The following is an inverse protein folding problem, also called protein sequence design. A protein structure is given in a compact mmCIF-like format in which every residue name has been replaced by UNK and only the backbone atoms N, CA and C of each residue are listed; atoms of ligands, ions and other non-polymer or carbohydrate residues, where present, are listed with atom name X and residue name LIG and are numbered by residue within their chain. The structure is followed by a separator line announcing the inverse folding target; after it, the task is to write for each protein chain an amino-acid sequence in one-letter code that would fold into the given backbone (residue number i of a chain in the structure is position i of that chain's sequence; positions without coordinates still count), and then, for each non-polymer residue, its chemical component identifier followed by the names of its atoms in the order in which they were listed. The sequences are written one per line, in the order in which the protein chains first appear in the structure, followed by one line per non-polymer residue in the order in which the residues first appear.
data_IF_320273491921
#
_entry.id   IF_320273491921
#
_cell.length_a   1.000
_cell.length_b   1.000
_cell.length_c   1.000
_cell.angle_alpha   90.00
_cell.angle_beta   90.00
_cell.angle_gamma   90.00
#
_symmetry.space_group_name_H-M   'P 1'
#
loop_
_entity.id
_entity.type
_entity.pdbx_description
1 polymer ?
#
# COMPACT_ATOMS: atom_id res chain seq x y z
N UNK A 1 7.40 31.50 -22.69
CA UNK A 1 7.60 30.18 -22.88
C UNK A 1 6.86 29.49 -23.43
N UNK A 2 7.07 28.18 -23.91
CA UNK A 2 6.09 27.50 -24.62
C UNK A 2 6.72 26.51 -23.42
N UNK A 3 5.70 25.53 -22.71
CA UNK A 3 5.80 24.28 -22.32
C UNK A 3 5.62 23.16 -22.64
N UNK A 4 6.60 22.42 -23.09
CA UNK A 4 6.06 21.60 -23.81
C UNK A 4 6.10 20.12 -22.61
N UNK A 5 5.13 19.38 -22.81
CA UNK A 5 4.84 18.54 -21.62
C UNK A 5 4.10 17.40 -22.50
N UNK A 6 5.37 16.46 -22.74
CA UNK A 6 5.69 14.97 -23.38
C UNK A 6 5.31 14.04 -22.06
N UNK A 7 4.08 13.39 -21.81
CA UNK A 7 3.60 12.25 -21.34
C UNK A 7 4.10 10.62 -21.72
N UNK A 8 5.33 10.33 -21.33
CA UNK A 8 5.64 8.80 -21.78
C UNK A 8 4.84 7.96 -21.57
N UNK A 9 3.73 7.59 -21.05
CA UNK A 9 2.47 6.53 -21.07
C UNK A 9 1.30 6.99 -22.24
N UNK A 10 1.23 8.03 -22.78
CA UNK A 10 0.36 8.34 -23.66
C UNK A 10 0.99 8.09 -24.84
N UNK A 11 2.50 8.28 -24.71
CA UNK A 11 3.21 8.16 -26.49
C UNK A 11 3.45 6.62 -26.67
N UNK A 12 3.24 5.60 -25.75
CA UNK A 12 3.24 4.33 -25.63
C UNK A 12 2.01 3.73 -25.87
N UNK A 13 0.67 4.09 -25.22
CA UNK A 13 -0.34 3.79 -25.45
C UNK A 13 -0.81 4.08 -27.07
N UNK A 14 -0.21 5.03 -27.72
CA UNK A 14 -0.90 5.53 -28.75
C UNK A 14 0.08 4.82 -29.94
N UNK A 15 1.52 4.37 -29.42
CA UNK A 15 1.75 3.44 -30.50
C UNK A 15 1.27 2.05 -30.54
N UNK A 16 1.00 1.28 -29.42
CA UNK A 16 0.36 0.38 -29.84
C UNK A 16 -0.77 0.11 -30.29
N UNK A 17 -1.87 1.43 -29.98
CA UNK A 17 -2.99 1.57 -31.20
C UNK A 17 -2.69 1.52 -32.26
N UNK A 18 -1.69 2.54 -32.78
CA UNK A 18 -1.42 2.64 -34.33
C UNK A 18 -0.65 0.82 -34.65
N UNK A 19 0.43 0.45 -33.92
CA UNK A 19 0.56 -0.92 -34.58
C UNK A 19 -0.95 -1.73 -34.69
N UNK A 20 -1.90 -1.63 -33.70
CA UNK A 20 -3.03 -2.06 -34.07
C UNK A 20 -3.99 -1.62 -35.63
N UNK A 21 -4.18 -0.37 -35.85
CA UNK A 21 -4.35 0.26 -37.04
C UNK A 21 -3.36 -0.50 -38.10
N UNK A 22 -2.26 -0.89 -38.14
CA UNK A 22 -1.63 -0.91 -39.14
C UNK A 22 -1.48 -2.74 -39.30
N UNK A 23 -1.89 -3.53 -38.11
CA UNK A 23 -2.32 -5.10 -38.68
C UNK A 23 -3.52 -4.87 -39.05
N UNK A 24 -4.83 -4.14 -38.91
CA UNK A 24 -5.79 -4.25 -39.44
C UNK A 24 -6.07 -3.59 -41.05
N UNK A 25 -5.22 -2.57 -41.30
CA UNK A 25 -4.71 -2.32 -42.76
C UNK A 25 -4.10 -3.61 -43.66
N UNK A 26 -2.92 -4.14 -42.57
CA UNK A 26 -2.52 -4.88 -44.01
C UNK A 26 -3.54 -6.34 -43.83
N UNK A 27 -4.26 -6.59 -43.24
CA UNK A 27 -5.12 -7.81 -43.35
C UNK A 27 -6.43 -7.56 -43.98
N UNK A 28 -6.80 -6.48 -44.09
CA UNK A 28 -8.06 -5.97 -45.14
C UNK A 28 -7.52 -5.70 -47.00
N UNK A 29 -6.14 -5.06 -46.56
CA UNK A 29 -5.41 -5.04 -47.71
C UNK A 29 -5.00 -6.56 -48.61
N UNK A 30 -4.79 -7.28 -47.79
CA UNK A 30 -4.14 -8.92 -47.95
C UNK A 30 -5.82 -9.28 -48.35
N UNK A 31 -6.94 -9.35 -47.59
CA UNK A 31 -8.11 -9.66 -48.07
C UNK A 31 -8.59 -9.49 -49.48
N UNK A 32 -8.33 -7.92 -49.52
CA UNK A 32 -8.90 -7.01 -50.81
C UNK A 32 -8.04 -7.48 -52.30
N UNK A 33 -7.20 -8.21 -51.82
CA UNK A 33 -5.60 -8.44 -53.03
C UNK A 33 -6.43 -9.33 -54.41
N UNK A 34 -7.15 -10.54 -53.92
CA UNK A 34 -7.69 -11.90 -54.81
C UNK A 34 -8.73 -11.08 -55.52
N UNK A 35 -9.42 -10.28 -55.30
CA UNK A 35 -11.40 -9.46 -55.46
C UNK A 35 -10.59 -8.95 -56.72
N UNK A 36 -9.77 -7.86 -56.16
CA UNK A 36 -9.05 -6.76 -57.32
C UNK A 36 -8.11 -7.11 -58.12
N UNK A 37 -7.68 -7.98 -58.10
CA UNK A 37 -5.83 -8.36 -59.16
C UNK A 37 -6.68 -9.59 -60.15
N UNK A 38 -7.59 -10.17 -59.77
CA UNK A 38 -8.13 -11.70 -60.87
C UNK A 38 -9.30 -10.75 -61.69
N UNK A 39 -9.87 -9.93 -62.04
CA UNK A 39 -10.67 -9.42 -62.15
C UNK A 39 -11.19 -9.89 -63.49
N UNK A 40 -12.49 -10.86 -63.92
CA UNK A 40 -12.28 -11.57 -65.06
C UNK A 40 -13.44 -10.48 -66.23
N UNK A 41 -13.05 -10.71 -67.66
CA UNK A 41 -13.94 -10.51 -68.93
C UNK A 41 -14.96 -10.65 -68.01
N UNK A 42 -16.11 -9.68 -68.57
CA UNK A 42 -17.74 -9.71 -68.48
C UNK A 42 -18.43 -10.14 -70.04
N UNK A 43 -17.46 -10.41 -70.81
CA UNK A 43 -17.50 -10.92 -72.12
C UNK A 43 -16.57 -10.98 -72.83
N UNK A 44 -17.18 -11.90 -74.06
CA UNK A 44 -15.35 -12.28 -74.82
C UNK A 44 -15.20 -10.92 -75.95
N UNK A 45 -15.54 -9.85 -76.15
CA UNK A 45 -14.96 -9.18 -75.94
C UNK A 45 -13.55 -7.78 -76.13
N UNK A 46 -13.41 -7.62 -77.01
CA UNK A 46 -11.98 -7.21 -77.04
C UNK A 46 -11.89 -5.44 -75.92
N UNK A 47 -13.05 -4.93 -75.52
CA UNK A 47 -13.68 -3.73 -74.86
C UNK A 47 -13.99 -4.43 -73.37
N UNK A 48 -14.38 -5.24 -72.56
CA UNK A 48 -14.17 -6.22 -71.91
C UNK A 48 -13.13 -7.12 -71.18
N UNK A 49 -12.57 -6.97 -72.15
CA UNK A 49 -11.08 -7.79 -72.05
C UNK A 49 -10.03 -6.58 -71.51
N UNK A 50 -10.42 -5.46 -71.65
CA UNK A 50 -9.47 -4.42 -71.94
C UNK A 50 -9.61 -3.52 -70.50
N UNK A 51 -10.97 -4.00 -70.13
CA UNK A 51 -11.50 -3.00 -68.99
C UNK A 51 -11.12 -3.75 -68.03
N UNK A 52 -10.84 -5.39 -67.75
CA UNK A 52 -10.81 -6.19 -66.88
C UNK A 52 -9.11 -6.02 -66.75
N UNK A 53 -8.51 -5.80 -67.69
CA UNK A 53 -6.99 -5.65 -67.28
C UNK A 53 -6.78 -3.95 -66.81
N UNK A 54 -7.38 -3.37 -67.16
CA UNK A 54 -7.07 -2.08 -66.29
C UNK A 54 -7.46 -1.93 -64.84
N UNK A 55 -8.34 -2.49 -64.69
CA UNK A 55 -8.99 -2.76 -63.00
C UNK A 55 -7.58 -3.67 -62.35
N UNK A 56 -7.64 -4.99 -62.93
CA UNK A 56 -6.25 -5.85 -62.50
C UNK A 56 -5.21 -5.08 -61.89
N UNK A 57 -4.31 -3.95 -63.07
CA UNK A 57 -3.61 -3.19 -62.98
C UNK A 57 -3.57 -2.26 -62.09
N UNK A 58 -4.86 -1.41 -61.65
CA UNK A 58 -5.15 -0.83 -60.55
C UNK A 58 -4.74 -1.82 -59.63
N UNK A 59 -5.40 -2.65 -59.06
CA UNK A 59 -5.53 -3.41 -58.33
C UNK A 59 -4.00 -3.51 -57.49
N UNK A 60 -3.21 -4.23 -59.11
CA UNK A 60 -1.90 -4.54 -58.62
C UNK A 60 -0.86 -3.68 -57.97
N UNK A 61 -1.30 -2.18 -58.77
CA UNK A 61 -0.50 -1.12 -58.42
C UNK A 61 -1.09 -0.18 -56.96
N UNK A 62 -2.39 -0.72 -56.52
CA UNK A 62 -2.99 -0.74 -55.30
C UNK A 62 -2.22 -0.97 -54.45
N UNK A 63 -2.00 -2.39 -54.72
CA UNK A 63 -1.10 -3.55 -53.46
C UNK A 63 0.38 -2.96 -53.36
N UNK A 64 1.08 -2.67 -54.62
CA UNK A 64 2.46 -2.47 -53.78
C UNK A 64 2.68 -1.02 -53.56
N UNK A 65 1.84 -0.17 -53.52
CA UNK A 65 1.61 1.29 -53.02
C UNK A 65 0.98 0.38 -51.20
N UNK A 66 0.27 -0.20 -51.14
CA UNK A 66 -0.13 -0.54 -50.11
C UNK A 66 1.03 -0.92 -49.08
N UNK A 67 1.78 -2.50 -49.48
CA UNK A 67 3.30 -2.55 -48.98
C UNK A 67 4.26 -1.72 -48.42
N UNK A 68 4.35 -0.26 -49.63
CA UNK A 68 5.62 0.63 -49.19
C UNK A 68 4.57 1.41 -47.75
N UNK A 69 3.53 2.16 -47.99
CA UNK A 69 2.72 2.21 -47.36
C UNK A 69 2.60 1.61 -45.39
N UNK A 70 2.85 0.76 -45.26
CA UNK A 70 2.78 -0.66 -44.72
C UNK A 70 4.20 -0.43 -43.89
N UNK A 71 5.00 -0.57 -45.07
CA UNK A 71 6.52 -0.28 -44.27
C UNK A 71 7.12 0.92 -43.76
N UNK A 72 6.65 2.01 -43.98
CA UNK A 72 6.73 3.42 -43.31
C UNK A 72 5.70 3.73 -42.43
N UNK A 73 4.37 2.91 -42.03
CA UNK A 73 3.87 2.99 -40.67
C UNK A 73 4.88 1.85 -39.86
N UNK A 74 5.35 1.23 -40.00
CA UNK A 74 6.26 0.48 -39.14
C UNK A 74 7.58 0.75 -38.45
N UNK A 75 8.01 1.88 -39.68
CA UNK A 75 9.20 2.48 -39.25
C UNK A 75 8.51 3.91 -38.38
N UNK A 76 7.64 4.41 -38.41
CA UNK A 76 7.09 5.58 -37.93
C UNK A 76 6.43 4.76 -36.46
N UNK A 77 6.03 3.64 -36.15
CA UNK A 77 5.81 3.41 -34.70
C UNK A 77 6.94 2.89 -34.00
N UNK A 78 8.17 2.68 -34.59
CA UNK A 78 9.75 2.35 -33.91
C UNK A 78 9.90 3.51 -33.92
N UNK A 79 10.10 4.40 -34.86
CA UNK A 79 10.40 5.77 -34.24
C UNK A 79 9.98 6.72 -32.62
N UNK A 80 8.76 5.98 -32.79
CA UNK A 80 7.70 6.92 -31.44
C UNK A 80 8.30 6.07 -30.27
N UNK A 81 8.51 4.98 -30.68
CA UNK A 81 8.79 4.29 -29.40
C UNK A 81 10.47 4.47 -29.30
N UNK A 82 10.85 4.54 -30.20
CA UNK A 82 12.28 5.43 -29.87
C UNK A 82 12.58 6.99 -29.33
N UNK A 83 11.79 7.61 -29.30
CA UNK A 83 11.27 8.99 -28.91
C UNK A 83 10.90 8.73 -27.13
N UNK A 84 10.07 7.39 -27.01
CA UNK A 84 10.07 7.55 -25.50
C UNK A 84 11.01 7.12 -24.33
N UNK A 85 12.25 6.18 -25.11
CA UNK A 85 13.33 5.80 -24.42
C UNK A 85 13.99 7.32 -24.29
N UNK A 86 14.04 8.58 -25.09
CA UNK A 86 14.82 9.65 -24.97
C UNK A 86 14.23 10.05 -24.11
N UNK A 87 12.65 10.69 -24.16
CA UNK A 87 12.16 10.97 -23.37
C UNK A 87 12.29 10.66 -21.93
N UNK A 88 12.24 9.73 -21.70
CA UNK A 88 12.35 9.04 -20.34
C UNK A 88 13.96 8.84 -20.10
N UNK A 89 14.73 8.78 -21.13
CA UNK A 89 16.09 8.94 -20.39
C UNK A 89 16.12 10.73 -20.16
N UNK A 90 16.23 11.37 -21.19
CA UNK A 90 16.19 12.70 -20.34
C UNK A 90 15.74 13.44 -18.82
N UNK A 91 14.65 12.37 -18.85
CA UNK A 91 13.90 12.37 -17.39
C UNK A 91 14.56 12.30 -16.35
N UNK A 92 15.20 10.42 -16.71
CA UNK A 92 16.30 10.27 -15.51
C UNK A 92 17.63 11.02 -15.60
N UNK A 93 18.04 11.26 -16.57
CA UNK A 93 19.59 11.82 -16.85
C UNK A 93 19.17 14.08 -16.35
N UNK A 94 17.96 14.37 -16.36
CA UNK A 94 18.10 15.82 -15.73
C UNK A 94 17.22 15.69 -13.81
N UNK A 95 16.61 14.00 -13.53
CA UNK A 95 16.57 13.97 -11.99
C UNK A 95 18.27 13.48 -11.28
N UNK A 96 19.16 12.97 -12.47
CA UNK A 96 20.34 12.15 -11.56
C UNK A 96 20.74 13.90 -10.58
N UNK A 97 21.07 14.77 -11.46
CA UNK A 97 21.65 16.60 -11.35
C UNK A 97 20.88 17.32 -10.00
N UNK A 98 20.00 16.69 -10.16
CA UNK A 98 18.66 17.21 -9.31
C UNK A 98 19.24 16.65 -7.72
N UNK A 99 19.02 15.10 -7.78
CA UNK A 99 19.14 14.43 -6.31
C UNK A 99 20.67 14.18 -6.12
N UNK A 100 21.34 15.20 -6.73
CA UNK A 100 23.09 15.22 -6.63
C UNK A 100 23.41 16.47 -6.04
N UNK A 101 22.11 17.41 -6.34
CA UNK A 101 22.44 18.68 -5.56
C UNK A 101 21.59 18.88 -4.49
N UNK A 102 20.63 18.26 -4.41
CA UNK A 102 19.59 17.98 -2.68
C UNK A 102 20.64 17.05 -1.96
N UNK A 103 21.02 16.32 -2.41
CA UNK A 103 22.52 15.86 -1.24
C UNK A 103 23.51 16.50 -0.85
N UNK A 104 23.89 17.56 -1.72
CA UNK A 104 25.03 18.52 -1.84
C UNK A 104 24.40 19.39 -1.01
N UNK A 105 23.34 19.87 -1.08
CA UNK A 105 22.40 20.74 -0.82
C UNK A 105 22.38 20.78 0.96
N UNK A 106 22.06 19.58 1.30
CA UNK A 106 21.87 18.94 2.14
C UNK A 106 23.25 18.54 3.15
N UNK A 107 24.07 18.66 2.63
CA UNK A 107 25.81 18.48 3.16
C UNK A 107 26.30 19.70 3.51
N UNK A 108 25.92 20.92 2.96
CA UNK A 108 26.17 21.65 2.94
C UNK A 108 25.78 22.57 4.18
N UNK A 109 27.20 22.81 5.17
CA UNK A 109 26.66 23.34 6.32
C UNK A 109 26.01 24.55 6.49
N UNK A 110 25.71 25.10 5.88
CA UNK A 110 24.90 26.57 5.89
C UNK A 110 23.55 26.45 6.51
N UNK A 111 23.17 25.32 6.30
CA UNK A 111 21.73 24.27 7.07
C UNK A 111 21.97 24.02 7.84
N UNK A 112 23.26 23.72 8.39
CA UNK A 112 23.86 23.33 10.13
C UNK A 112 23.01 24.58 11.08
N UNK A 113 23.52 25.36 10.87
CA UNK A 113 23.32 26.60 11.89
C UNK A 113 21.24 26.29 12.54
N UNK A 114 20.45 26.00 11.63
CA UNK A 114 19.12 25.60 11.98
C UNK A 114 18.91 24.33 12.89
N UNK A 115 19.87 23.60 12.47
CA UNK A 115 19.65 22.17 13.17
C UNK A 115 20.40 21.96 14.41
N UNK A 116 21.68 22.91 14.12
CA UNK A 116 22.48 23.79 15.48
C UNK A 116 21.36 24.13 16.74
N UNK A 117 20.91 25.29 16.37
CA UNK A 117 19.87 25.95 16.98
C UNK A 117 18.55 25.32 17.31
N UNK A 118 17.86 24.09 16.64
CA UNK A 118 16.64 24.02 17.00
C UNK A 118 16.43 22.15 17.07
N UNK A 119 17.84 21.72 17.08
CA UNK A 119 17.94 20.24 16.72
C UNK A 119 17.26 19.77 16.04
N UNK A 120 16.35 20.05 14.90
CA UNK A 120 15.79 19.95 13.67
C UNK A 120 16.72 20.48 12.05
N UNK A 121 16.84 19.75 11.20
CA UNK A 121 16.80 19.76 9.96
C UNK A 121 16.20 20.59 9.34
N UNK A 122 16.74 21.87 8.13
CA UNK A 122 15.76 22.36 7.76
C UNK A 122 15.09 21.56 6.32
N UNK A 123 15.85 20.20 6.18
CA UNK A 123 15.20 19.53 4.87
C UNK A 123 15.56 18.31 5.65
N UNK A 124 15.32 16.80 4.99
CA UNK A 124 15.54 15.93 5.71
C UNK A 124 14.29 15.15 6.43
N UNK A 125 14.19 14.05 6.14
CA UNK A 125 13.41 12.84 6.79
C UNK A 125 13.59 12.42 8.37
N UNK A 126 12.74 12.38 9.13
CA UNK A 126 13.02 11.86 10.68
C UNK A 126 13.44 10.65 10.95
N UNK A 127 14.45 10.19 12.19
CA UNK A 127 15.02 9.26 12.73
C UNK A 127 13.73 8.17 12.91
N UNK A 128 14.15 6.65 11.89
CA UNK A 128 13.01 5.66 12.74
C UNK A 128 13.47 5.65 14.32
N UNK A 129 12.12 5.43 14.85
CA UNK A 129 12.42 4.81 16.61
C UNK A 129 12.69 2.89 16.45
N UNK A 130 13.88 2.75 17.09
CA UNK A 130 14.61 1.18 17.01
C UNK A 130 13.36 0.14 17.63
N UNK A 131 13.33 -0.93 16.74
CA UNK A 131 12.41 -1.96 17.10
C UNK A 131 12.62 -2.47 18.35
N UNK A 132 11.47 -2.93 18.76
CA UNK A 132 11.72 -3.63 20.13
C UNK A 132 11.59 -2.29 21.73
N UNK A 133 12.06 -1.36 20.85
CA UNK A 133 12.06 -0.21 21.90
C UNK A 133 10.72 0.27 22.39
N UNK A 134 10.12 0.50 21.27
CA UNK A 134 8.75 1.39 21.94
C UNK A 134 9.21 3.17 21.53
N UNK A 135 10.52 3.14 20.65
CA UNK A 135 11.23 4.22 20.79
C UNK A 135 10.11 5.06 19.74
N UNK A 136 9.92 6.37 19.93
CA UNK A 136 9.46 7.34 18.98
C UNK A 136 10.22 7.63 17.66
N UNK A 137 9.33 7.71 16.27
CA UNK A 137 9.69 8.44 15.29
C UNK A 137 10.18 9.75 16.02
N UNK A 138 11.63 10.27 15.08
CA UNK A 138 11.83 11.54 15.13
C UNK A 138 10.65 12.13 14.13
N UNK A 139 11.02 13.69 14.49
CA UNK A 139 10.38 14.40 13.22
C UNK A 139 11.23 15.07 12.20
N UNK A 140 10.11 14.98 10.96
CA UNK A 140 11.22 15.49 9.51
C UNK A 140 11.34 16.93 10.10
N UNK A 141 11.92 17.30 8.74
CA UNK A 141 12.75 18.41 8.71
C UNK A 141 11.65 19.79 8.89
N UNK A 142 12.35 20.93 8.92
CA UNK A 142 11.10 21.81 9.09
C UNK A 142 10.25 22.09 7.93
N UNK A 143 11.32 22.27 6.58
CA UNK A 143 10.95 22.57 5.20
C UNK A 143 10.22 21.04 4.71
N UNK A 144 11.27 20.44 4.73
CA UNK A 144 11.04 19.02 3.67
C UNK A 144 11.48 18.18 3.86
N UNK A 145 10.63 16.91 4.80
CA UNK A 145 11.13 15.56 5.56
C UNK A 145 9.53 15.16 5.80
N UNK A 146 9.79 14.13 5.76
CA UNK A 146 8.87 13.22 6.46
C UNK A 146 9.24 12.64 7.73
N UNK A 147 8.05 12.43 8.63
CA UNK A 147 8.32 11.87 10.37
C UNK A 147 8.63 10.45 10.01
N UNK A 148 9.89 9.87 11.06
CA UNK A 148 10.47 8.86 11.23
C UNK A 148 9.16 7.84 11.68
N UNK A 149 8.87 6.60 11.79
CA UNK A 149 8.38 5.39 11.66
C UNK A 149 8.82 5.24 13.51
N UNK A 150 7.63 5.34 14.15
CA UNK A 150 7.55 4.49 15.77
C UNK A 150 7.83 3.09 15.79
N UNK A 151 9.27 3.35 16.61
CA UNK A 151 9.59 1.32 16.95
C UNK A 151 8.67 0.56 17.76
N UNK A 152 8.53 -0.15 17.10
CA UNK A 152 7.79 -1.25 17.92
C UNK A 152 8.32 -1.53 19.52
N UNK A 153 7.26 -2.06 20.20
CA UNK A 153 7.66 -2.03 21.71
C UNK A 153 8.01 -3.72 21.82
N UNK A 154 8.44 -3.54 22.94
CA UNK A 154 9.28 -4.90 23.58
C UNK A 154 7.86 -5.74 24.52
N UNK A 155 8.26 -6.84 24.61
CA UNK A 155 6.88 -7.83 25.17
C UNK A 155 6.15 -7.00 25.97
N UNK A 156 5.14 -7.29 25.85
CA UNK A 156 4.15 -6.20 26.89
C UNK A 156 4.28 -4.79 26.76
N UNK A 157 5.05 -3.90 26.20
CA UNK A 157 5.25 -2.80 26.11
C UNK A 157 5.03 -2.15 24.74
N UNK A 158 4.71 -0.99 24.89
CA UNK A 158 3.36 -0.10 24.02
C UNK A 158 4.66 0.30 22.69
N UNK A 159 3.95 0.21 21.52
CA UNK A 159 4.46 0.29 20.36
C UNK A 159 5.00 2.32 20.23
N UNK A 160 5.69 2.85 19.25
CA UNK A 160 6.17 4.26 19.89
C UNK A 160 5.63 4.66 18.73
N UNK A 161 5.52 6.26 19.34
CA UNK A 161 4.77 7.36 18.33
C UNK A 161 5.27 7.50 16.91
N UNK A 162 4.89 7.04 15.80
CA UNK A 162 5.18 8.14 14.66
C UNK A 162 5.53 9.56 14.90
N UNK A 163 7.08 9.98 13.70
CA UNK A 163 7.43 11.40 14.48
C UNK A 163 6.49 12.21 13.33
N UNK A 164 6.44 13.39 13.27
CA UNK A 164 5.32 14.28 12.25
C UNK A 164 6.35 15.43 11.43
N UNK A 165 5.80 15.59 10.41
CA UNK A 165 6.33 16.30 9.00
C UNK A 165 5.88 17.73 9.81
N UNK A 166 6.61 18.78 9.45
CA UNK A 166 6.85 20.01 9.39
C UNK A 166 5.61 21.06 8.20
N UNK A 167 6.45 21.51 7.19
CA UNK A 167 5.70 22.05 6.20
C UNK A 167 5.12 21.50 4.95
N UNK A 168 6.28 20.85 4.58
CA UNK A 168 6.23 19.51 3.84
C UNK A 168 6.06 17.54 4.01
N UNK A 169 5.54 17.23 3.46
CA UNK A 169 6.01 15.76 3.87
C UNK A 169 4.76 15.22 4.89
N UNK A 170 5.05 13.81 4.68
CA UNK A 170 3.95 12.85 5.50
C UNK A 170 4.04 12.90 6.95
N UNK A 171 3.05 12.32 8.00
CA UNK A 171 3.69 11.83 9.40
C UNK A 171 4.36 10.28 9.36
N UNK A 172 5.24 10.33 9.84
CA UNK A 172 5.44 8.83 9.91
C UNK A 172 4.25 7.85 10.68
N UNK A 173 4.70 6.46 10.39
CA UNK A 173 3.58 5.30 11.27
C UNK A 173 3.68 5.31 12.58
N UNK A 174 3.08 4.78 13.25
CA UNK A 174 3.22 4.53 15.01
C UNK A 174 3.60 2.59 14.77
N UNK A 175 4.60 2.46 15.85
CA UNK A 175 5.21 1.40 15.62
C UNK A 175 3.85 0.23 16.33
N UNK A 176 4.47 -0.89 15.90
CA UNK A 176 3.41 -2.48 16.88
C UNK A 176 3.41 -2.12 18.24
N UNK A 177 2.64 -2.28 19.29
CA UNK A 177 2.37 -2.79 20.23
C UNK A 177 3.24 -4.15 20.43
N UNK A 178 4.23 -4.13 21.63
CA UNK A 178 4.58 -5.71 21.77
C UNK A 178 3.62 -6.64 22.48
N UNK A 179 3.92 -8.20 21.75
CA UNK A 179 3.33 -9.20 22.05
C UNK A 179 3.31 -9.10 23.71
N UNK A 180 2.36 -9.96 24.73
CA UNK A 180 2.41 -10.68 26.02
C UNK A 180 3.32 -11.08 26.47
N UNK A 181 3.64 -11.20 27.43
CA UNK A 181 4.51 -12.17 28.28
C UNK A 181 3.68 -13.71 28.45
N UNK A 182 4.34 -15.06 28.20
CA UNK A 182 3.69 -15.99 28.13
C UNK A 182 3.76 -16.08 30.16
N UNK A 183 2.48 -17.28 30.35
CA UNK A 183 2.94 -16.75 32.19
C UNK A 183 3.35 -18.08 32.20
N UNK A 184 4.22 -18.16 33.63
CA UNK A 184 5.12 -19.41 33.89
C UNK A 184 3.55 -20.25 34.55
N UNK A 185 4.76 -21.57 34.25
CA UNK A 185 3.74 -22.77 34.51
C UNK A 185 3.35 -22.97 36.27
N UNK A 186 2.49 -23.26 36.52
CA UNK A 186 2.54 -23.65 38.13
C UNK A 186 3.01 -24.76 39.18
N UNK A 187 2.96 -25.29 40.11
CA UNK A 187 3.82 -26.19 41.02
C UNK A 187 2.55 -26.60 41.52
N UNK A 188 2.43 -28.01 41.51
CA UNK A 188 1.70 -28.78 42.56
C UNK A 188 2.06 -29.12 44.07
N UNK A 189 3.26 -28.77 44.30
CA UNK A 189 4.06 -29.63 45.60
C UNK A 189 3.55 -28.41 46.50
N UNK A 190 3.84 -26.94 45.99
CA UNK A 190 3.38 -25.93 46.61
C UNK A 190 2.19 -25.75 46.25
N UNK A 191 1.67 -25.99 45.53
CA UNK A 191 -0.36 -25.86 45.58
C UNK A 191 -0.55 -24.42 44.44
N UNK A 192 0.73 -23.93 43.76
CA UNK A 192 0.77 -22.98 43.21
C UNK A 192 0.00 -23.23 41.45
N UNK A 193 -0.93 -22.32 40.91
CA UNK A 193 -1.45 -22.60 39.99
C UNK A 193 -0.38 -21.67 38.87
N UNK A 194 -0.66 -21.70 37.39
CA UNK A 194 -0.27 -21.23 36.60
C UNK A 194 -0.54 -19.68 36.61
N UNK A 195 0.54 -18.94 36.13
CA UNK A 195 0.74 -17.12 36.04
C UNK A 195 -0.15 -17.06 35.15
N UNK A 196 -1.17 -15.74 35.16
CA UNK A 196 -1.92 -15.02 34.03
C UNK A 196 -0.33 -14.86 33.25
N UNK A 197 -1.27 -14.81 31.86
CA UNK A 197 -0.41 -13.95 30.00
C UNK A 197 -0.42 -12.59 30.98
N UNK A 198 0.89 -12.33 30.54
CA UNK A 198 0.81 -10.58 30.47
C UNK A 198 -0.08 -10.08 29.31
N UNK A 199 -0.73 -8.91 29.33
CA UNK A 199 -1.35 -8.01 28.35
C UNK A 199 -0.12 -7.73 26.90
N UNK A 200 -0.69 -7.28 25.66
CA UNK A 200 -0.18 -7.32 24.69
C UNK A 200 0.29 -5.23 25.13
N UNK A 201 1.08 -4.51 24.29
CA UNK A 201 1.42 -3.37 24.31
C UNK A 201 0.26 -2.87 23.65
N UNK A 202 0.10 -1.49 23.52
CA UNK A 202 -0.72 -0.45 22.89
C UNK A 202 0.23 -0.51 21.38
N UNK A 203 -0.69 -0.20 20.50
CA UNK A 203 -0.08 0.03 19.36
C UNK A 203 0.14 1.70 19.22
N UNK A 204 1.70 2.37 18.40
CA UNK A 204 2.02 3.81 18.67
C UNK A 204 1.05 4.29 17.45
N UNK A 205 0.66 5.88 18.02
CA UNK A 205 0.19 6.40 17.51
C UNK A 205 0.75 7.19 16.10
N UNK A 206 0.29 7.07 14.57
CA UNK A 206 0.65 7.82 13.75
C UNK A 206 1.17 9.20 13.71
N UNK A 207 2.20 9.65 13.05
CA UNK A 207 2.66 11.18 13.20
C UNK A 207 1.31 12.04 12.67
N UNK A 208 1.71 13.26 12.34
CA UNK A 208 1.35 14.47 11.56
C UNK A 208 1.69 14.60 10.67
N UNK A 209 0.72 14.55 9.01
CA UNK A 209 1.54 15.25 7.97
C UNK A 209 1.46 16.81 7.79
N UNK A 210 2.45 17.34 7.12
CA UNK A 210 2.96 18.81 6.79
C UNK A 210 1.69 19.80 6.91
N UNK A 211 1.66 20.91 7.14
CA UNK A 211 0.79 21.97 6.78
C UNK A 211 0.42 22.06 5.68
N UNK A 212 0.82 22.46 5.11
CA UNK A 212 1.15 22.35 3.49
C UNK A 212 0.88 21.32 2.34
N UNK A 213 1.86 20.28 2.73
CA UNK A 213 1.28 19.41 1.79
C UNK A 213 1.77 17.94 2.55
N UNK A 214 1.16 16.89 2.70
CA UNK A 214 1.41 15.66 3.78
C UNK A 214 -0.18 15.02 3.96
N UNK A 215 0.08 13.63 4.35
CA UNK A 215 -0.66 12.54 4.56
C UNK A 215 -0.40 12.49 5.98
N UNK A 216 -1.26 11.90 6.96
CA UNK A 216 -1.00 11.77 8.47
C UNK A 216 -0.52 10.13 8.70
N UNK A 217 0.26 9.50 9.08
CA UNK A 217 0.72 8.51 9.54
C UNK A 217 0.18 7.29 10.07
N UNK A 218 -0.36 6.27 9.54
CA UNK A 218 -1.40 5.42 10.39
C UNK A 218 -0.83 4.80 11.49
N UNK A 219 -1.87 4.81 12.26
CA UNK A 219 -1.65 3.99 13.80
C UNK A 219 -0.81 2.48 14.05
N UNK A 220 -0.44 2.32 14.43
CA UNK A 220 0.60 0.81 14.96
C UNK A 220 -0.61 -0.17 15.59
N UNK A 221 -0.27 -1.40 14.86
CA UNK A 221 -1.19 -2.32 15.72
C UNK A 221 -0.91 -2.80 16.88
N UNK A 222 -1.84 -2.78 18.06
CA UNK A 222 -1.91 -3.65 19.13
C UNK A 222 -1.26 -5.06 19.10
N UNK A 223 -0.36 -4.83 20.42
CA UNK A 223 0.17 -6.40 20.58
C UNK A 223 -0.80 -7.29 21.30
N UNK A 224 -0.57 -8.50 20.45
CA UNK A 224 -1.27 -10.14 21.24
C UNK A 224 -0.86 -9.82 22.64
N UNK A 225 -2.06 -10.41 23.53
CA UNK A 225 -2.30 -10.91 24.68
C UNK A 225 -1.06 -12.35 24.63
N UNK A 226 0.10 -12.41 26.16
CA UNK A 226 0.60 -13.60 26.29
C UNK A 226 -0.05 -14.39 26.81
N UNK A 227 0.27 -15.92 26.52
CA UNK A 227 -0.85 -17.11 27.04
C UNK A 227 -0.50 -17.47 28.52
N UNK A 228 -1.77 -17.72 28.90
CA UNK A 228 -1.73 -18.09 30.30
C UNK A 228 -0.56 -18.79 30.49
N UNK A 229 -0.37 -19.52 31.96
CA UNK A 229 0.41 -20.55 32.64
C UNK A 229 0.02 -21.80 32.47
N UNK A 230 0.64 -23.14 32.25
CA UNK A 230 -0.25 -23.97 33.03
C UNK A 230 -0.11 -24.39 33.97
N UNK A 231 -0.85 -25.24 34.39
CA UNK A 231 -0.82 -25.77 35.95
C UNK A 231 0.05 -26.57 35.83
N UNK A 232 0.61 -26.89 37.10
CA UNK A 232 1.63 -27.85 37.76
C UNK A 232 0.97 -29.24 37.54
N UNK A 233 1.44 -30.09 37.14
CA UNK A 233 1.50 -31.49 36.98
C UNK A 233 1.51 -32.45 38.50
N UNK A 234 0.42 -32.97 39.29
CA UNK A 234 0.61 -33.12 40.00
C UNK A 234 1.45 -34.70 40.64
N UNK A 235 2.04 -35.11 41.82
CA UNK A 235 3.53 -35.70 42.32
C UNK A 235 2.76 -37.06 42.64
N UNK A 236 3.52 -37.58 42.89
CA UNK A 236 2.86 -39.68 43.30
C UNK A 236 2.99 -39.22 44.42
N UNK A 237 1.60 -39.72 45.15
CA UNK A 237 1.53 -40.05 46.38
C UNK A 237 0.29 -38.84 46.99
N UNK A 238 -0.68 -38.63 46.46
CA UNK A 238 -1.86 -37.87 46.62
C UNK A 238 -1.94 -36.40 46.16
N UNK A 239 -1.21 -35.73 45.89
CA UNK A 239 -1.16 -34.16 45.40
C UNK A 239 -1.72 -34.51 44.09
N UNK A 240 -2.82 -33.60 43.89
CA UNK A 240 -3.37 -33.37 42.45
C UNK A 240 -2.65 -32.63 41.68
N UNK A 241 -3.08 -32.39 40.17
CA UNK A 241 -2.65 -30.87 39.56
C UNK A 241 -2.83 -29.48 40.07
N UNK A 242 -2.35 -28.47 39.77
CA UNK A 242 -2.77 -27.37 40.04
C UNK A 242 -3.57 -26.70 38.91
N UNK A 243 -4.10 -25.77 38.84
CA UNK A 243 -5.20 -24.83 37.49
C UNK A 243 -4.31 -24.48 37.02
N UNK A 244 -4.47 -24.17 35.92
CA UNK A 244 -4.09 -23.04 34.61
C UNK A 244 -4.47 -21.86 34.48
N UNK A 245 -3.93 -21.20 34.33
CA UNK A 245 -3.96 -19.42 34.40
C UNK A 245 -4.80 -19.02 32.99
N UNK A 246 -5.56 -17.82 33.15
CA UNK A 246 -6.13 -16.96 31.71
C UNK A 246 -4.45 -16.29 31.14
N UNK A 247 -5.19 -16.62 29.77
CA UNK A 247 -4.72 -15.55 28.80
C UNK A 247 -4.42 -14.25 29.47
N UNK A 248 -3.50 -13.46 28.85
CA UNK A 248 -3.59 -12.28 28.40
C UNK A 248 -4.26 -11.10 27.46
N UNK A 249 -4.36 -10.23 28.09
CA UNK A 249 -5.45 -9.21 27.03
C UNK A 249 -4.66 -9.22 25.90
N UNK A 250 -5.21 -8.89 24.51
CA UNK A 250 -4.34 -8.28 23.73
C UNK A 250 -4.47 -6.68 23.64
N UNK A 251 -3.68 -5.76 23.39
CA UNK A 251 -3.54 -4.43 23.14
C UNK A 251 -4.21 -3.38 22.12
N UNK A 252 -4.70 -2.33 22.11
CA UNK A 252 -5.67 -1.51 21.77
C UNK A 252 -4.88 -1.23 19.95
N UNK A 253 -5.15 -0.95 19.29
CA UNK A 253 -4.29 -0.16 18.30
C UNK A 253 -4.00 1.29 18.30
N UNK A 254 -2.93 1.83 17.70
CA UNK A 254 -2.95 3.00 17.77
C UNK A 254 -3.80 3.91 16.85
N UNK A 255 -4.03 5.26 16.98
CA UNK A 255 -4.62 6.23 16.32
C UNK A 255 -4.08 6.84 14.93
N UNK A 256 -4.48 6.81 13.93
CA UNK A 256 -3.74 7.63 13.07
C UNK A 256 -3.42 8.72 13.08
N UNK A 257 -2.19 9.24 12.14
CA UNK A 257 -2.41 10.69 12.55
C UNK A 257 -3.26 11.86 11.60
N UNK A 258 -2.89 13.06 11.97
CA UNK A 258 -3.73 14.13 11.02
C UNK A 258 -2.74 14.68 9.98
N UNK A 259 -3.72 14.70 8.94
CA UNK A 259 -3.42 15.87 7.62
C UNK A 259 -3.54 17.21 8.44
N UNK A 260 -2.32 18.23 8.34
CA UNK A 260 -2.79 19.25 8.93
C UNK A 260 -2.62 20.72 8.11
N UNK A 261 -3.50 21.61 8.29
CA UNK A 261 -3.21 23.30 8.28
C UNK A 261 -3.83 23.04 5.99
N UNK A 262 -3.23 23.80 4.98
CA UNK A 262 -3.39 23.50 4.40
C UNK A 262 -3.27 22.32 3.42
N UNK A 263 -2.88 21.30 3.75
CA UNK A 263 -2.97 20.12 3.25
C UNK A 263 -4.06 19.39 3.28
N UNK A 264 -5.00 19.20 4.62
CA UNK A 264 -5.96 18.93 4.85
C UNK A 264 -7.52 19.67 3.55
N UNK A 265 -6.79 20.69 2.75
CA UNK A 265 -7.87 21.13 1.70
C UNK A 265 -7.59 20.55 0.26
N UNK A 266 -5.71 20.45 0.96
CA UNK A 266 -5.43 20.85 -0.90
C UNK A 266 -5.38 18.72 -1.05
N UNK A 267 -6.18 17.79 -0.82
CA UNK A 267 -6.18 16.37 -0.67
C UNK A 267 -4.83 15.53 0.00
N UNK A 268 -4.65 16.48 1.32
CA UNK A 268 -4.33 15.59 2.26
C UNK A 268 -5.04 14.92 3.20
N UNK A 269 -4.51 13.42 3.39
CA UNK A 269 -5.68 12.65 4.07
C UNK A 269 -4.78 12.06 5.27
N UNK A 270 -6.02 12.12 6.56
CA UNK A 270 -5.40 11.54 7.87
C UNK A 270 -5.11 9.87 7.73
N UNK A 271 -4.16 9.54 8.21
CA UNK A 271 -4.23 8.21 8.86
C UNK A 271 -5.02 7.20 9.53
N UNK A 272 -4.96 6.08 8.80
CA UNK A 272 -6.03 5.30 9.49
C UNK A 272 -5.20 4.96 10.77
N UNK A 273 -6.61 4.71 11.57
CA UNK A 273 -6.40 3.39 12.79
C UNK A 273 -5.81 2.01 13.17
N UNK A 274 -4.96 1.95 13.84
CA UNK A 274 -3.34 0.77 14.02
C UNK A 274 -5.47 -0.44 14.18
N UNK A 275 -5.11 -1.66 13.60
CA UNK A 275 -6.22 -2.14 14.74
C UNK A 275 -5.84 -3.26 16.37
N UNK A 276 -6.07 -3.15 16.71
CA UNK A 276 -5.92 -3.84 17.95
C UNK A 276 -5.55 -5.48 18.23
N UNK A 277 -4.82 -5.82 18.98
CA UNK A 277 -4.04 -7.08 18.96
C UNK A 277 -5.09 -8.20 19.94
N UNK A 278 -4.89 -9.84 19.38
CA UNK A 278 -5.74 -10.36 19.26
C UNK A 278 -5.21 -11.12 21.25
N UNK A 279 -6.41 -11.46 21.93
CA UNK A 279 -5.83 -11.93 23.31
C UNK A 279 -5.10 -12.89 23.32
N UNK A 280 -4.60 -13.51 24.40
CA UNK A 280 -4.02 -14.96 24.88
C UNK A 280 -4.39 -16.22 25.30
N UNK A 281 -4.36 -17.23 24.50
CA UNK A 281 -5.15 -18.62 25.02
C UNK A 281 -4.61 -18.45 26.33
N UNK A 282 -5.89 -19.19 27.12
CA UNK A 282 -5.55 -19.77 28.57
C UNK A 282 -4.82 -20.54 28.94
N UNK A 283 -3.77 -20.83 29.92
CA UNK A 283 -3.23 -21.98 29.97
C UNK A 283 -3.92 -23.40 30.27
N UNK A 284 -3.24 -24.65 29.97
CA UNK A 284 -3.95 -25.97 30.20
C UNK A 284 -3.82 -26.33 32.05
N UNK A 285 -4.88 -26.97 32.63
CA UNK A 285 -4.94 -27.75 33.31
C UNK A 285 -3.30 -28.43 33.85
N UNK A 286 -3.23 -28.94 34.98
CA UNK A 286 -2.18 -29.78 35.44
C UNK A 286 -3.24 -31.24 35.60
N UNK A 287 -2.18 -32.13 35.11
CA UNK A 287 -2.40 -33.69 35.24
C UNK A 287 -2.55 -33.90 36.72
N UNK A 288 -3.15 -34.96 36.64
CA UNK A 288 -3.68 -35.45 38.41
C UNK A 288 -2.49 -36.45 38.60
N UNK A 289 -2.04 -36.32 39.96
CA UNK A 289 -1.15 -37.68 40.17
C UNK A 289 -1.48 -39.07 39.64
N UNK A 290 -0.23 -39.97 39.21
CA UNK A 290 -0.78 -41.29 39.00
C UNK A 290 -1.03 -42.20 40.31
N UNK A 291 -2.40 -42.46 40.42
CA UNK A 291 -3.17 -42.86 41.28
C UNK A 291 -4.57 -43.42 41.35
N UNK A 292 -5.41 -44.17 42.30
CA UNK A 292 -6.36 -44.03 41.67
C UNK A 292 -7.93 -43.57 42.04
N UNK A 293 -7.76 -42.03 42.01
CA UNK A 293 -8.88 -40.82 41.97
C UNK A 293 -8.10 -39.80 41.34
N UNK A 294 -7.15 -39.73 40.48
CA UNK A 294 -6.64 -38.37 40.40
C UNK A 294 -7.39 -37.87 38.95
N UNK A 295 -8.00 -36.73 39.95
CA UNK A 295 -8.95 -35.88 38.82
C UNK A 295 -7.76 -34.50 38.49
N UNK A 296 -7.98 -34.12 37.10
CA UNK A 296 -6.96 -33.15 36.81
C UNK A 296 -7.83 -32.11 37.13
N UNK A 297 -6.69 -31.01 36.89
CA UNK A 297 -6.99 -29.61 37.38
C UNK A 297 -7.69 -28.95 35.83
N UNK A 298 -8.75 -28.08 36.06
CA UNK A 298 -9.57 -27.38 34.95
C UNK A 298 -8.13 -26.01 34.76
N UNK A 299 -8.63 -26.63 33.09
CA UNK A 299 -7.77 -25.33 32.18
C UNK A 299 -8.11 -24.01 32.34
N UNK A 300 -7.24 -22.83 32.59
CA UNK A 300 -7.45 -21.79 32.76
C UNK A 300 -7.97 -21.23 31.23
N UNK A 301 -9.48 -20.02 30.90
CA UNK A 301 -9.95 -19.85 29.96
C UNK A 301 -9.34 -18.60 29.62
N UNK A 302 -9.02 -18.45 28.12
CA UNK A 302 -8.86 -17.50 27.88
C UNK A 302 -9.59 -16.35 27.77
N UNK A 303 -9.39 -15.00 27.78
CA UNK A 303 -9.68 -13.40 27.68
C UNK A 303 -10.87 -13.26 26.69
N UNK A 304 -11.98 -12.87 26.61
CA UNK A 304 -13.11 -12.88 26.06
C UNK A 304 -11.77 -11.29 25.17
N UNK A 305 -11.69 -11.56 23.26
CA UNK A 305 -11.34 -10.79 22.75
C UNK A 305 -12.12 -9.74 22.82
N UNK A 306 -11.41 -8.42 23.09
CA UNK A 306 -12.07 -6.96 22.84
C UNK A 306 -11.33 -6.22 21.85
N UNK A 307 -12.45 -6.23 21.06
CA UNK A 307 -11.79 -5.56 19.59
C UNK A 307 -12.62 -4.57 19.75
N UNK A 308 -12.24 -3.59 20.05
CA UNK A 308 -12.38 -2.35 19.97
C UNK A 308 -12.20 -1.88 18.57
N UNK A 309 -12.86 -2.18 17.64
CA UNK A 309 -13.32 -1.31 16.84
C UNK A 309 -13.09 0.12 17.01
N UNK A 310 -12.41 0.63 15.68
CA UNK A 310 -12.24 1.73 15.54
C UNK A 310 -13.32 2.72 15.70
N UNK A 311 -13.95 4.33 16.10
CA UNK A 311 -15.03 4.55 15.88
C UNK A 311 -14.92 4.90 14.34
N UNK A 312 -16.22 5.04 13.51
CA UNK A 312 -16.38 5.16 12.23
C UNK A 312 -15.70 6.13 11.99
N UNK A 313 -15.36 6.33 10.99
CA UNK A 313 -15.09 7.63 10.14
C UNK A 313 -15.79 8.25 9.44
N UNK A 314 -16.07 9.68 10.01
CA UNK A 314 -17.23 10.76 9.77
C UNK A 314 -17.14 10.64 8.15
N UNK A 315 -18.05 10.14 7.83
CA UNK A 315 -18.76 10.41 6.28
C UNK A 315 -19.16 11.54 6.42
N UNK A 316 -18.76 12.26 5.75
CA UNK A 316 -19.14 13.66 5.13
C UNK A 316 -19.74 12.63 3.83
N UNK A 317 -20.91 12.99 3.94
CA UNK A 317 -22.19 12.93 3.20
C UNK A 317 -22.10 13.67 2.41
N UNK A 318 -22.24 14.10 0.44
CA UNK A 318 -22.27 14.35 -0.39
C UNK A 318 -23.75 14.95 -0.24
N UNK A 319 -23.67 16.24 -0.10
CA UNK A 319 -25.04 17.25 -0.33
C UNK A 319 -25.43 16.65 -2.21
N UNK A 320 -26.47 15.79 -2.29
CA UNK A 320 -26.69 15.58 -3.33
C UNK A 320 -28.04 16.78 -3.76
N UNK A 321 -27.56 17.50 -4.20
CA UNK A 321 -28.69 18.79 -4.69
C UNK A 321 -29.97 18.14 -5.74
N UNK A 322 -30.86 17.51 -5.22
CA UNK A 322 -32.06 17.32 -5.32
C UNK A 322 -32.69 18.16 -6.72
N UNK A 323 -32.68 17.89 -7.69
CA UNK A 323 -33.25 18.59 -9.15
C UNK A 323 -33.99 18.09 -9.41
N UNK A 324 -35.86 18.63 -8.78
CA UNK A 324 -36.62 18.17 -8.65
C UNK A 324 -37.12 18.25 -10.33
N UNK A 325 -37.16 16.64 -10.63
CA UNK A 325 -37.92 16.60 -11.91
C UNK A 325 -39.58 15.53 -11.51
N UNK A 326 -40.28 16.17 -12.39
CA UNK A 326 -41.66 15.84 -12.01
C UNK A 326 -42.26 14.47 -12.31
N UNK A 327 -43.43 14.27 -11.56
CA UNK A 327 -44.06 12.70 -12.06
C UNK A 327 -44.40 12.37 -13.50
N UNK A 328 -44.39 11.73 -14.31
CA UNK A 328 -45.06 10.84 -15.58
C UNK A 328 -45.73 10.44 -14.99
N UNK A 329 -47.69 10.66 -15.15
CA UNK A 329 -48.62 9.48 -14.73
C UNK A 329 -48.73 8.99 -15.89
N UNK A 330 -48.53 7.35 -15.79
CA UNK A 330 -48.91 6.44 -16.71
C UNK A 330 -49.29 5.33 -15.50
N UNK A 331 -50.73 5.21 -15.93
CA UNK A 331 -51.12 3.83 -15.70
C UNK A 331 -52.83 3.51 -16.24
N UNK A 332 -53.16 2.61 -16.32
CA UNK A 332 -54.57 2.44 -17.76
C UNK A 332 -54.84 3.13 -18.67
#
# INVERSE_FOLDING_TARGET
MSYLVALPEFLNSAAADLAGIGSGLSAANAAAALPTTAVVAAAEDEVSAAIASLFSGRGQAFQALSAQAAAFHTQFVQALGGAESAYTATEAASASPLQTVVQDAQSLTVFSPVKDLTGRPLVGDGANGTAGSGQAGGDGGWIYGNGGNGGSGAPGQAGGAGGSAFLFGNGGQGGAGGVGTTGATGNAATSTNGVGGGNGGVGGVGGNGGLLLGNGGVGGIGGAGGQGGAGGPGTAGFVNGTGGAQGGNGGNGGAGGHAEGLAALLGGHAGANGNGGGGGNGGAGGQGGAGFTGTGATGGNGPTAVVVAAPPASLVAPAVLAVGAAPSTTAA
#
